data_IF_946975834880
#
_entry.id   IF_946975834880
#
_cell.length_a   1.000
_cell.length_b   1.000
_cell.length_c   1.000
_cell.angle_alpha   90.00
_cell.angle_beta   90.00
_cell.angle_gamma   90.00
#
_symmetry.space_group_name_H-M   'P 1'
#
loop_
_entity.id
_entity.type
_entity.pdbx_description
1 polymer ?
#
# COMPACT_ATOMS: atom_id res chain seq x y z
N UNK A 1 -57.70 4.76 -6.87
CA UNK A 1 -57.06 5.64 -5.66
C UNK A 1 -56.00 4.42 -4.79
N UNK A 2 -54.97 3.85 -5.58
CA UNK A 2 -53.64 2.90 -4.95
C UNK A 2 -52.77 3.81 -5.36
N UNK A 3 -52.03 4.33 -4.04
CA UNK A 3 -51.10 4.42 -4.20
C UNK A 3 -50.09 3.54 -4.38
N UNK A 4 -48.90 3.17 -5.87
CA UNK A 4 -47.54 2.61 -5.51
C UNK A 4 -46.68 3.29 -4.92
N UNK A 5 -46.31 2.69 -4.20
CA UNK A 5 -45.05 3.33 -3.19
C UNK A 5 -43.85 2.91 -4.21
N UNK A 6 -43.26 3.70 -5.02
CA UNK A 6 -41.69 3.51 -5.23
C UNK A 6 -41.04 2.99 -3.83
N UNK A 7 -40.76 1.87 -4.55
CA UNK A 7 -39.59 1.02 -3.75
C UNK A 7 -38.54 1.40 -4.36
N UNK A 8 -37.39 2.31 -3.32
CA UNK A 8 -36.48 2.76 -3.68
C UNK A 8 -35.27 1.09 -3.62
N UNK A 9 -35.06 1.09 -4.73
CA UNK A 9 -33.95 0.07 -4.48
C UNK A 9 -32.70 0.53 -3.55
N UNK A 10 -32.68 0.36 -2.18
CA UNK A 10 -31.28 0.40 -1.74
C UNK A 10 -30.27 -0.51 -2.33
N UNK A 11 -29.35 -0.13 -2.98
CA UNK A 11 -27.78 -1.20 -3.57
C UNK A 11 -27.33 -1.85 -2.09
N UNK A 12 -27.49 -3.06 -2.30
CA UNK A 12 -27.24 -3.32 -1.13
C UNK A 12 -25.62 -3.01 -0.23
N UNK A 13 -25.29 -2.67 1.02
CA UNK A 13 -24.22 -2.25 1.45
C UNK A 13 -22.96 -2.85 1.23
N UNK A 14 -22.14 -2.61 0.89
CA UNK A 14 -21.10 -2.67 0.25
C UNK A 14 -19.68 -3.11 1.44
N UNK A 15 -18.62 -4.11 1.60
CA UNK A 15 -17.81 -3.89 2.50
C UNK A 15 -17.03 -2.52 2.88
N UNK A 16 -16.74 -1.87 1.50
CA UNK A 16 -16.15 -0.38 1.09
C UNK A 16 -17.20 0.40 2.04
N UNK A 17 -17.99 0.53 1.94
CA UNK A 17 -18.98 1.70 2.11
C UNK A 17 -18.31 2.17 3.93
N UNK A 18 -18.10 0.83 4.74
CA UNK A 18 -17.48 1.33 5.76
C UNK A 18 -15.61 1.47 5.82
N UNK A 19 -15.44 2.63 7.30
CA UNK A 19 -13.61 2.35 6.87
C UNK A 19 -13.25 1.28 8.39
N UNK A 20 -12.08 0.62 7.88
CA UNK A 20 -11.54 -0.23 8.67
C UNK A 20 -10.70 0.82 9.82
N UNK A 21 -11.33 0.69 11.29
CA UNK A 21 -10.69 0.88 12.58
C UNK A 21 -9.70 -0.12 12.93
N UNK A 22 -9.05 0.46 13.70
CA UNK A 22 -8.43 -0.18 14.39
C UNK A 22 -9.07 -0.55 15.70
N UNK A 23 -8.87 -1.42 16.35
CA UNK A 23 -9.81 -1.89 17.79
C UNK A 23 -9.32 -0.63 18.84
N UNK A 24 -7.69 -0.41 18.64
CA UNK A 24 -7.57 1.00 19.72
C UNK A 24 -6.64 2.01 19.02
N UNK A 25 -6.91 3.28 19.89
CA UNK A 25 -6.02 4.14 18.82
C UNK A 25 -4.76 4.34 18.93
N UNK A 26 -4.10 4.60 18.00
CA UNK A 26 -2.51 4.54 17.81
C UNK A 26 -1.98 5.49 19.52
N UNK A 27 -0.81 5.13 19.83
CA UNK A 27 -0.50 5.80 21.23
C UNK A 27 0.63 6.65 20.27
N UNK A 28 0.22 8.04 21.15
CA UNK A 28 1.50 8.75 21.18
C UNK A 28 2.87 8.77 21.20
N UNK A 29 3.88 8.87 20.48
CA UNK A 29 5.35 8.89 20.33
C UNK A 29 6.31 9.67 21.02
N UNK A 30 7.07 9.37 21.66
CA UNK A 30 7.89 10.28 22.12
C UNK A 30 7.91 11.07 20.81
N UNK A 31 8.50 12.38 21.04
CA UNK A 31 9.16 13.43 20.30
C UNK A 31 10.41 13.30 20.31
N UNK A 32 10.72 13.18 18.64
CA UNK A 32 12.05 12.62 18.24
C UNK A 32 12.29 13.67 17.09
N UNK A 33 13.42 13.61 15.99
CA UNK A 33 14.21 14.21 15.12
C UNK A 33 13.20 14.08 13.77
N UNK A 34 13.09 12.82 13.12
CA UNK A 34 12.52 12.27 12.15
C UNK A 34 11.34 11.34 12.07
N UNK A 35 11.67 10.05 12.90
CA UNK A 35 10.13 9.38 13.22
C UNK A 35 9.31 9.52 13.53
N UNK A 36 8.02 9.00 13.04
CA UNK A 36 6.44 9.61 12.74
C UNK A 36 6.24 10.65 12.07
N UNK A 37 6.92 11.75 11.67
CA UNK A 37 6.43 12.73 10.86
C UNK A 37 5.23 12.92 10.35
N UNK A 38 5.78 12.01 9.51
CA UNK A 38 4.14 11.36 8.11
C UNK A 38 4.73 12.29 6.92
N UNK A 39 6.15 12.62 6.66
CA UNK A 39 6.87 13.61 5.47
C UNK A 39 8.11 12.52 5.73
N UNK A 40 8.11 12.52 4.03
CA UNK A 40 9.62 11.85 3.57
C UNK A 40 9.90 12.65 2.78
N UNK A 41 11.25 13.40 2.73
CA UNK A 41 12.16 13.94 1.43
C UNK A 41 12.66 12.94 0.98
N UNK A 42 12.59 12.51 -0.36
CA UNK A 42 12.80 11.74 -1.24
C UNK A 42 13.95 12.30 -2.25
N UNK A 43 14.95 13.33 -1.98
CA UNK A 43 16.05 14.34 -2.67
C UNK A 43 15.43 15.29 -3.74
N UNK A 44 13.77 16.09 -3.42
CA UNK A 44 13.57 17.07 -3.72
C UNK A 44 12.26 16.77 -3.62
N UNK A 45 11.62 15.78 -3.63
CA UNK A 45 10.68 15.78 -3.31
C UNK A 45 9.88 15.32 -1.93
N UNK A 46 8.78 16.14 -1.18
CA UNK A 46 8.18 15.27 0.08
C UNK A 46 7.54 15.01 -0.48
N UNK A 47 7.20 13.79 0.25
CA UNK A 47 5.60 12.88 0.39
C UNK A 47 4.92 12.66 1.77
N UNK A 48 4.09 12.93 1.38
CA UNK A 48 2.51 12.06 2.58
C UNK A 48 2.44 11.29 2.08
N UNK A 49 1.41 10.52 3.59
CA UNK A 49 0.66 9.40 3.17
C UNK A 49 -0.56 10.06 3.88
N UNK A 50 -1.52 9.63 2.34
CA UNK A 50 -2.91 10.65 2.69
C UNK A 50 -4.00 8.23 2.80
N UNK A 51 -4.61 8.81 4.13
CA UNK A 51 -5.48 7.76 4.19
C UNK A 51 -7.59 8.19 4.25
N UNK A 52 -7.76 9.54 3.69
CA UNK A 52 -8.52 9.59 3.85
C UNK A 52 -9.29 9.90 2.09
N UNK A 53 -10.06 9.86 1.55
CA UNK A 53 -10.62 10.25 0.22
C UNK A 53 -11.88 10.17 0.14
N UNK A 54 -12.41 10.59 -1.49
CA UNK A 54 -13.20 10.95 -1.90
C UNK A 54 -13.73 9.78 -2.89
N UNK A 55 -15.25 9.11 -2.79
CA UNK A 55 -15.62 8.31 -3.21
C UNK A 55 -15.63 9.07 -4.86
N UNK A 56 -15.43 8.75 -5.84
CA UNK A 56 -15.33 9.12 -7.67
C UNK A 56 -16.42 8.35 -8.15
N UNK A 57 -15.82 6.69 -8.31
CA UNK A 57 -16.65 5.68 -9.06
C UNK A 57 -17.07 4.42 -8.30
N UNK A 58 -17.93 3.47 -8.17
CA UNK A 58 -18.16 2.44 -8.19
C UNK A 58 -18.53 1.67 -9.12
N UNK A 59 -17.52 0.49 -9.26
CA UNK A 59 -18.68 -0.94 -10.27
C UNK A 59 -18.79 -1.98 -8.95
N UNK A 60 -19.86 -2.04 -9.48
CA UNK A 60 -20.90 -3.27 -8.88
C UNK A 60 -20.45 -5.04 -9.17
N UNK A 61 -19.98 -4.93 -10.23
CA UNK A 61 -19.61 -6.22 -11.01
C UNK A 61 -18.12 -6.53 -11.50
N UNK A 62 -17.80 -7.90 -11.84
CA UNK A 62 -16.49 -7.71 -12.45
C UNK A 62 -15.51 -8.15 -11.11
N UNK A 63 -13.72 -8.39 -11.42
CA UNK A 63 -12.79 -8.05 -10.50
C UNK A 63 -13.21 -9.23 -9.35
N UNK A 64 -12.93 -9.58 -7.75
CA UNK A 64 -12.52 -10.25 -6.90
C UNK A 64 -14.16 -10.19 -6.45
N UNK A 65 -14.61 -11.72 -6.11
CA UNK A 65 -16.02 -11.94 -5.60
C UNK A 65 -17.17 -11.71 -6.64
N UNK A 66 -16.88 -11.38 -7.62
CA UNK A 66 -18.24 -10.28 -8.88
C UNK A 66 -18.55 -9.18 -7.78
N UNK A 67 -18.18 -8.61 -6.91
CA UNK A 67 -18.58 -7.57 -6.35
C UNK A 67 -18.20 -6.06 -6.56
N UNK A 68 -17.15 -6.31 -7.77
CA UNK A 68 -16.49 -4.92 -8.45
C UNK A 68 -15.30 -4.16 -7.62
N UNK A 69 -15.04 -2.82 -7.38
CA UNK A 69 -14.29 -1.92 -7.39
C UNK A 69 -14.63 -0.55 -7.08
N UNK A 70 -14.29 -0.17 -6.28
CA UNK A 70 -14.37 1.41 -6.09
C UNK A 70 -13.04 1.96 -5.78
N UNK A 71 -13.08 3.62 -6.44
CA UNK A 71 -12.07 4.24 -7.07
C UNK A 71 -12.36 5.74 -6.29
N UNK A 72 -11.41 5.63 -5.44
CA UNK A 72 -11.28 6.71 -4.86
C UNK A 72 -10.05 8.43 -5.30
N UNK A 73 -10.66 9.48 -4.98
CA UNK A 73 -9.59 10.30 -4.98
C UNK A 73 -8.91 10.83 -3.53
N UNK A 74 -8.13 10.83 -3.21
CA UNK A 74 -7.46 11.03 -2.00
C UNK A 74 -7.62 13.03 -1.54
N UNK A 75 -7.91 12.89 -0.79
CA UNK A 75 -8.96 14.42 -0.19
C UNK A 75 -7.92 15.02 1.22
N UNK A 76 -8.40 15.88 1.29
CA UNK A 76 -7.77 17.01 2.87
C UNK A 76 -5.99 16.59 2.76
N UNK A 77 -5.32 17.08 1.48
CA UNK A 77 -4.33 17.17 1.38
C UNK A 77 -3.20 18.13 2.08
N UNK A 78 -2.36 17.92 2.98
CA UNK A 78 -1.46 19.56 3.59
C UNK A 78 -1.50 20.48 2.58
N UNK A 79 -1.16 21.50 3.06
CA UNK A 79 -0.58 22.40 2.35
C UNK A 79 0.81 22.33 1.52
N UNK A 80 0.11 22.95 0.29
CA UNK A 80 1.61 22.73 -0.65
C UNK A 80 1.95 21.11 -1.37
N UNK A 81 0.80 19.91 -0.50
CA UNK A 81 1.03 18.80 -1.15
C UNK A 81 0.15 18.86 -2.67
N UNK A 82 0.41 17.75 -3.95
CA UNK A 82 -0.24 17.89 -4.76
C UNK A 82 -0.16 16.57 -4.95
N UNK A 83 -1.78 16.21 -6.27
CA UNK A 83 -1.92 14.53 -6.23
C UNK A 83 -1.17 13.99 -6.74
N UNK A 84 -0.63 12.60 -6.67
CA UNK A 84 0.55 11.78 -7.34
C UNK A 84 -0.25 10.78 -8.40
N UNK A 85 -1.98 10.69 -7.97
CA UNK A 85 -2.79 8.99 -8.33
C UNK A 85 -3.66 9.42 -7.67
N UNK A 86 -5.12 8.50 -7.67
CA UNK A 86 -6.23 7.78 -7.05
C UNK A 86 -5.89 6.37 -6.75
N UNK A 87 -6.91 6.41 -5.79
CA UNK A 87 -6.49 4.99 -5.01
C UNK A 87 -7.98 3.92 -5.69
N UNK A 88 -7.83 2.86 -5.52
CA UNK A 88 -8.85 1.66 -5.91
C UNK A 88 -8.76 0.64 -4.49
N UNK A 89 -9.47 0.03 -4.64
CA UNK A 89 -9.56 -1.22 -4.26
C UNK A 89 -10.93 -2.20 -4.48
N UNK A 90 -10.72 -3.27 -4.27
CA UNK A 90 -11.68 -4.18 -4.57
C UNK A 90 -13.40 -3.78 -3.23
N UNK A 91 -14.65 -4.20 -3.51
CA UNK A 91 -15.50 -3.70 -2.97
C UNK A 91 -15.69 -5.18 -1.69
N UNK A 92 -14.80 -6.30 -1.82
CA UNK A 92 -15.05 -7.32 -1.16
C UNK A 92 -14.64 -7.12 0.55
N UNK A 93 -14.11 -5.83 0.59
CA UNK A 93 -13.50 -5.18 1.99
C UNK A 93 -13.68 -3.91 1.88
N UNK A 94 -13.73 -3.79 3.60
CA UNK A 94 -13.69 -2.35 4.15
C UNK A 94 -12.57 -1.68 3.61
N UNK A 95 -12.68 -0.09 3.70
CA UNK A 95 -11.60 1.24 3.27
C UNK A 95 -10.78 0.50 4.04
N UNK A 96 -9.50 0.09 3.70
CA UNK A 96 -8.27 0.45 4.40
C UNK A 96 -7.11 1.25 3.53
N UNK A 97 -7.45 1.97 2.63
CA UNK A 97 -5.94 2.10 2.10
C UNK A 97 -5.52 2.87 2.12
N UNK A 98 -4.24 3.48 1.41
CA UNK A 98 -3.24 4.76 1.28
C UNK A 98 -2.87 5.12 -0.12
N UNK A 99 -2.20 6.48 -0.14
CA UNK A 99 -1.41 6.80 -1.11
C UNK A 99 -0.91 7.89 -0.57
N UNK A 100 0.81 8.24 -1.45
CA UNK A 100 1.48 9.31 -1.27
C UNK A 100 0.50 10.64 -2.16
N UNK A 101 0.71 11.62 -1.52
CA UNK A 101 0.85 13.04 -2.35
C UNK A 101 2.24 13.18 -1.93
N UNK A 102 2.76 14.36 -3.03
CA UNK A 102 4.12 15.02 -3.30
C UNK A 102 3.89 16.50 -3.20
N UNK A 103 4.89 16.75 -2.44
CA UNK A 103 5.49 18.57 -2.82
C UNK A 103 6.55 18.72 -3.40
N UNK A 104 7.00 19.71 -3.73
CA UNK A 104 8.32 20.23 -4.72
C UNK A 104 8.30 20.89 -3.44
N UNK A 105 10.01 20.73 -3.55
CA UNK A 105 11.06 21.69 -2.83
C UNK A 105 11.72 22.01 -3.49
N UNK A 106 12.39 21.10 -4.51
CA UNK A 106 13.52 21.76 -5.51
C UNK A 106 13.08 22.69 -6.21
N UNK A 107 12.38 22.83 -6.85
CA UNK A 107 11.05 23.73 -7.77
C UNK A 107 11.39 23.50 -9.05
N UNK A 108 11.28 21.62 -9.02
CA UNK A 108 11.01 21.12 -10.40
C UNK A 108 11.48 19.50 -10.26
N UNK A 109 10.70 18.93 -9.18
CA UNK A 109 10.36 17.97 -8.78
C UNK A 109 8.95 17.47 -9.23
N UNK A 110 8.08 18.22 -9.33
CA UNK A 110 6.93 18.12 -9.94
C UNK A 110 6.41 19.21 -11.06
N UNK A 111 5.40 18.68 -12.45
CA UNK A 111 5.36 19.51 -12.86
C UNK A 111 3.72 18.77 -13.36
N UNK A 112 3.05 19.96 -13.78
CA UNK A 112 1.34 19.64 -14.58
C UNK A 112 2.00 18.51 -15.35
N UNK A 113 1.22 17.61 -15.64
CA UNK A 113 0.75 16.60 -17.49
C UNK A 113 0.67 17.50 -18.59
N UNK A 114 0.92 17.94 -19.51
CA UNK A 114 0.51 18.05 -20.94
C UNK A 114 -0.52 17.61 -21.78
N UNK A 115 -1.33 16.88 -21.24
CA UNK A 115 -2.18 16.09 -21.34
C UNK A 115 -2.68 14.96 -20.81
N UNK A 116 -3.55 14.35 -21.32
CA UNK A 116 -4.37 12.85 -20.66
C UNK A 116 -4.63 12.06 -22.27
N UNK A 117 -4.36 10.98 -21.92
CA UNK A 117 -4.64 9.64 -22.70
C UNK A 117 -6.25 9.10 -21.50
N UNK A 118 -7.19 8.88 -22.84
CA UNK A 118 -8.51 7.95 -22.36
C UNK A 118 -7.29 6.46 -22.29
N UNK A 119 -7.83 5.95 -21.37
CA UNK A 119 -6.99 4.26 -21.23
C UNK A 119 -8.57 3.69 -21.72
N UNK A 120 -9.51 3.83 -20.82
CA UNK A 120 -11.09 3.23 -20.79
C UNK A 120 -12.50 3.92 -20.02
N UNK A 121 -12.85 3.46 -20.81
CA UNK A 121 -14.30 4.12 -20.28
C UNK A 121 -15.63 3.42 -20.18
N UNK A 122 -16.37 3.20 -19.46
CA UNK A 122 -17.53 1.78 -18.93
C UNK A 122 -18.61 2.40 -20.42
N UNK A 123 -18.56 3.37 -20.90
CA UNK A 123 -19.82 3.61 -22.00
C UNK A 123 -19.16 3.20 -22.99
N UNK A 124 -17.95 2.43 -23.11
CA UNK A 124 -17.56 1.20 -24.64
C UNK A 124 -18.30 -0.14 -24.13
N UNK A 125 -18.47 -0.24 -23.00
CA UNK A 125 -19.03 -1.80 -22.22
C UNK A 125 -20.21 -2.06 -22.18
N UNK A 126 -20.96 -1.09 -21.92
CA UNK A 126 -21.79 -1.09 -21.53
C UNK A 126 -22.20 -2.13 -20.20
N UNK A 127 -21.25 -1.47 -19.22
CA UNK A 127 -20.91 -1.66 -17.79
C UNK A 127 -21.81 -0.80 -17.28
N UNK A 128 -23.05 -1.17 -17.48
CA UNK A 128 -24.45 -0.67 -16.61
C UNK A 128 -24.62 -0.71 -15.05
N UNK A 129 -23.97 0.43 -14.64
CA UNK A 129 -23.94 0.42 -13.09
C UNK A 129 -25.71 0.93 -12.74
N UNK A 130 -26.07 0.08 -11.74
CA UNK A 130 -27.64 0.31 -11.56
C UNK A 130 -27.84 1.97 -11.55
N UNK A 131 -27.08 2.66 -11.18
CA UNK A 131 -26.93 4.27 -11.05
C UNK A 131 -26.26 4.65 -12.17
N UNK A 132 -26.53 5.56 -13.51
CA UNK A 132 -26.46 6.18 -14.47
C UNK A 132 -24.95 7.02 -14.63
N UNK A 133 -23.80 6.63 -14.14
CA UNK A 133 -22.49 6.96 -14.08
C UNK A 133 -21.61 5.89 -14.17
N UNK A 134 -20.30 6.67 -15.44
CA UNK A 134 -19.77 5.61 -16.43
C UNK A 134 -18.04 6.62 -15.71
N UNK A 135 -17.48 4.96 -15.58
CA UNK A 135 -16.20 5.59 -15.01
C UNK A 135 -15.28 5.80 -16.13
N UNK A 136 -14.50 6.94 -16.56
CA UNK A 136 -13.15 6.86 -17.37
C UNK A 136 -12.35 7.13 -16.62
N UNK A 137 -10.84 6.38 -17.61
CA UNK A 137 -9.78 6.38 -16.74
C UNK A 137 -8.61 6.60 -17.43
N UNK A 138 -7.79 7.44 -17.23
CA UNK A 138 -7.22 8.77 -17.45
C UNK A 138 -6.05 8.60 -17.34
N UNK A 139 -4.71 8.44 -18.05
CA UNK A 139 -3.86 8.39 -17.79
C UNK A 139 -2.68 9.83 -18.61
N UNK A 140 -2.01 10.49 -17.05
CA UNK A 140 -1.67 11.78 -17.37
C UNK A 140 -0.34 11.62 -18.56
N UNK A 141 -0.23 12.36 -19.64
CA UNK A 141 0.92 12.34 -20.30
C UNK A 141 1.93 13.52 -19.15
N UNK A 142 3.09 12.80 -19.27
CA UNK A 142 4.13 13.62 -18.53
C UNK A 142 5.07 14.51 -19.38
N UNK A 143 5.35 15.49 -19.14
CA UNK A 143 6.38 16.40 -19.77
C UNK A 143 7.85 15.57 -20.00
N UNK A 144 8.34 16.25 -20.93
CA UNK A 144 10.25 15.27 -21.16
C UNK A 144 10.67 15.31 -19.56
N UNK A 145 11.02 14.17 -19.34
CA UNK A 145 12.02 13.90 -18.35
C UNK A 145 11.27 13.92 -16.71
N UNK A 146 9.76 13.60 -16.94
CA UNK A 146 8.89 13.56 -15.77
C UNK A 146 8.41 11.88 -16.29
N UNK A 147 7.53 11.62 -15.20
CA UNK A 147 6.81 10.47 -15.31
C UNK A 147 5.30 10.31 -14.30
N UNK A 148 4.59 9.81 -15.07
CA UNK A 148 3.53 9.31 -14.36
C UNK A 148 3.39 7.93 -13.41
N UNK A 149 3.09 8.83 -11.93
CA UNK A 149 3.12 7.61 -10.81
C UNK A 149 1.44 7.20 -10.69
N UNK A 150 0.42 7.29 -11.06
CA UNK A 150 -1.07 6.97 -10.94
C UNK A 150 -1.94 7.87 -12.10
N UNK A 151 -2.66 6.98 -12.03
CA UNK A 151 -3.74 7.35 -12.91
C UNK A 151 -5.22 8.23 -12.23
N UNK A 152 -5.88 8.59 -12.48
CA UNK A 152 -7.04 9.42 -11.98
C UNK A 152 -8.64 9.16 -12.83
N UNK A 153 -9.52 8.59 -11.92
CA UNK A 153 -10.92 8.52 -12.73
C UNK A 153 -11.70 9.88 -12.44
N UNK A 154 -12.62 9.39 -13.52
CA UNK A 154 -13.63 10.73 -13.93
C UNK A 154 -15.28 10.23 -13.78
N UNK A 155 -16.19 10.87 -13.72
CA UNK A 155 -17.35 10.30 -13.69
C UNK A 155 -18.27 11.01 -15.25
N UNK A 156 -17.27 11.95 -15.68
CA UNK A 156 -17.58 12.55 -16.61
C UNK A 156 -16.57 12.43 -17.87
N UNK A 157 -16.94 12.17 -19.59
CA UNK A 157 -16.09 12.35 -20.50
C UNK A 157 -15.15 13.31 -21.09
N UNK A 158 -14.94 14.50 -20.17
CA UNK A 158 -14.74 15.60 -20.08
C UNK A 158 -13.24 15.52 -19.70
N UNK A 159 -12.03 15.56 -20.01
CA UNK A 159 -10.43 15.60 -19.72
C UNK A 159 -10.37 16.75 -18.81
N UNK A 160 -9.95 16.04 -17.37
CA UNK A 160 -9.28 16.09 -16.15
C UNK A 160 -8.60 17.84 -16.71
N UNK A 161 -8.65 18.57 -15.56
CA UNK A 161 -7.57 19.85 -15.39
C UNK A 161 -6.29 19.13 -15.37
N UNK A 162 -5.46 19.92 -15.99
CA UNK A 162 -3.87 19.68 -16.16
C UNK A 162 -3.32 20.00 -14.63
N UNK A 163 -3.96 20.91 -13.83
CA UNK A 163 -3.71 20.54 -12.72
C UNK A 163 -4.22 20.27 -11.47
N UNK A 164 -4.97 19.01 -11.60
CA UNK A 164 -5.56 18.03 -10.92
C UNK A 164 -4.31 17.01 -10.17
N UNK A 165 -3.30 16.94 -10.91
CA UNK A 165 -2.35 15.68 -10.70
C UNK A 165 -0.96 16.42 -10.96
N UNK A 166 0.09 15.54 -10.52
CA UNK A 166 1.42 16.02 -11.03
C UNK A 166 2.32 14.70 -11.65
N UNK A 167 3.00 14.86 -12.35
CA UNK A 167 3.88 13.87 -12.83
C UNK A 167 5.48 14.38 -12.17
N UNK A 168 6.18 13.30 -11.98
CA UNK A 168 7.10 13.39 -11.22
C UNK A 168 8.41 13.43 -12.23
N UNK A 169 9.38 14.08 -11.53
CA UNK A 169 10.78 14.18 -12.72
C UNK A 169 11.31 12.57 -12.48
N UNK A 170 11.53 11.92 -13.55
CA UNK A 170 12.39 10.68 -14.09
C UNK A 170 12.92 10.49 -13.31
N UNK A 171 14.28 11.11 -12.47
CA UNK A 171 15.25 10.85 -11.38
C UNK A 171 14.61 10.67 -10.04
N UNK A 172 13.59 10.51 -9.88
CA UNK A 172 12.69 10.45 -8.64
C UNK A 172 11.79 9.24 -9.24
N UNK A 173 12.25 8.66 -9.81
CA UNK A 173 10.91 7.42 -10.09
C UNK A 173 11.46 6.22 -10.61
N UNK A 174 11.20 5.18 -10.43
CA UNK A 174 11.58 4.08 -11.04
C UNK A 174 10.96 2.87 -11.22
N UNK A 175 11.09 1.79 -11.39
CA UNK A 175 10.09 0.95 -12.44
C UNK A 175 9.03 0.31 -11.10
N UNK A 176 7.96 -0.13 -11.80
CA UNK A 176 6.71 -0.83 -11.26
C UNK A 176 6.30 -2.18 -11.83
N UNK A 177 5.60 -2.88 -11.13
CA UNK A 177 4.68 -3.84 -11.52
C UNK A 177 3.56 -4.40 -11.30
N UNK A 178 2.38 -4.69 -11.47
CA UNK A 178 0.98 -5.25 -11.31
C UNK A 178 1.58 -5.85 -10.39
N UNK A 179 0.92 -6.09 -8.98
CA UNK A 179 0.88 -6.72 -7.97
C UNK A 179 -0.46 -7.52 -7.91
N UNK A 180 -1.46 -7.02 -7.02
CA UNK A 180 -2.48 -7.76 -6.72
C UNK A 180 -3.68 -7.22 -7.88
N UNK A 181 -4.62 -7.58 -8.55
CA UNK A 181 -6.08 -7.76 -9.53
C UNK A 181 -6.70 -6.89 -8.54
N UNK A 182 -7.27 -6.03 -9.18
CA UNK A 182 -8.14 -5.02 -8.78
C UNK A 182 -9.76 -5.60 -8.80
N UNK A 183 -9.75 -5.01 -10.29
CA UNK A 183 -10.65 -5.19 -11.03
C UNK A 183 -10.52 -5.25 -12.24
N UNK A 184 -11.58 -6.44 -13.28
CA UNK A 184 -11.25 -6.20 -14.74
C UNK A 184 -12.15 -6.26 -15.68
N UNK A 185 -12.84 -5.40 -16.92
CA UNK A 185 -13.80 -5.52 -17.72
C UNK A 185 -13.00 -5.46 -18.94
N UNK A 186 -13.57 -6.33 -20.00
CA UNK A 186 -13.59 -6.48 -21.22
C UNK A 186 -12.25 -5.90 -21.75
N UNK A 187 -11.00 -6.59 -21.43
CA UNK A 187 -9.55 -6.26 -21.61
C UNK A 187 -8.74 -5.37 -20.79
N UNK A 188 -9.51 -4.73 -20.27
CA UNK A 188 -8.62 -3.69 -19.29
C UNK A 188 -8.88 -4.33 -17.74
N UNK A 189 -7.48 -4.69 -17.57
CA UNK A 189 -7.11 -4.98 -15.99
C UNK A 189 -6.74 -3.44 -15.17
N UNK A 190 -7.17 -3.79 -14.18
CA UNK A 190 -6.50 -2.84 -12.86
C UNK A 190 -5.77 -3.73 -11.64
N UNK A 191 -5.03 -3.27 -11.21
CA UNK A 191 -4.30 -3.73 -9.99
C UNK A 191 -3.25 -2.33 -9.50
N UNK A 192 -3.32 -3.52 -7.88
CA UNK A 192 -2.24 -2.31 -7.21
C UNK A 192 -0.89 -2.44 -7.65
N UNK A 193 -0.13 -1.55 -7.62
CA UNK A 193 1.22 -1.44 -8.10
C UNK A 193 1.98 -1.87 -7.31
N UNK A 194 3.49 -2.25 -7.74
CA UNK A 194 4.69 -2.75 -6.02
C UNK A 194 5.63 -2.43 -7.19
N UNK A 195 6.42 -1.63 -6.62
CA UNK A 195 8.14 -1.09 -7.16
C UNK A 195 8.69 -2.75 -7.62
N UNK A 196 9.76 -3.30 -8.45
CA UNK A 196 10.05 -4.02 -9.19
C UNK A 196 11.14 -4.60 -8.20
N UNK A 197 11.92 -3.16 -8.11
CA UNK A 197 13.59 -3.41 -7.13
C UNK A 197 12.92 -3.25 -5.52
N UNK A 198 12.91 -4.15 -4.98
CA UNK A 198 12.86 -4.58 -3.50
C UNK A 198 13.65 -5.27 -1.90
N UNK A 199 14.37 -4.72 -1.00
CA UNK A 199 14.70 -5.07 -0.61
C UNK A 199 15.24 -3.84 0.75
N UNK A 200 16.36 -4.44 1.44
CA UNK A 200 16.47 -3.74 2.47
C UNK A 200 17.77 -2.09 2.12
N UNK A 201 18.23 -2.93 0.64
CA UNK A 201 19.07 -1.43 0.15
C UNK A 201 18.20 -0.85 -1.06
N UNK A 202 16.64 -1.45 -1.32
CA UNK A 202 16.33 -0.69 -2.55
C UNK A 202 15.49 0.67 -1.77
N UNK A 203 15.71 1.38 -2.95
CA UNK A 203 15.38 2.67 -3.09
C UNK A 203 13.71 3.25 -3.46
N UNK A 204 13.53 2.13 -4.08
CA UNK A 204 11.94 2.52 -4.95
C UNK A 204 10.88 2.08 -3.44
N UNK A 205 9.71 3.15 -3.84
CA UNK A 205 9.01 3.37 -3.08
C UNK A 205 7.38 3.54 -3.55
N UNK A 206 6.69 2.55 -3.48
CA UNK A 206 5.00 2.59 -3.76
C UNK A 206 4.61 3.70 -3.27
N UNK A 207 3.51 4.37 -4.34
CA UNK A 207 2.71 5.14 -4.14
C UNK A 207 1.42 4.93 -3.51
N UNK A 208 1.01 3.39 -3.40
CA UNK A 208 -0.08 3.39 -3.16
C UNK A 208 -1.75 3.58 -4.01
N UNK A 209 -0.96 3.41 -5.31
CA UNK A 209 -1.63 4.13 -6.30
C UNK A 209 -1.96 2.60 -6.89
N UNK A 210 -3.17 2.64 -8.06
CA UNK A 210 -3.67 1.94 -9.56
C UNK A 210 -2.61 1.59 -10.14
N UNK A 211 -2.31 0.94 -11.18
CA UNK A 211 -1.93 0.50 -12.64
C UNK A 211 -3.14 -0.03 -13.59
N UNK A 212 -2.94 0.16 -15.00
CA UNK A 212 -3.07 -0.68 -15.42
C UNK A 212 -2.48 -1.03 -16.68
N UNK A 213 -1.96 -1.59 -17.81
CA UNK A 213 -0.89 -2.32 -18.88
C UNK A 213 -0.72 -1.14 -19.95
N UNK A 214 0.31 -0.82 -20.01
CA UNK A 214 1.34 -0.80 -19.22
C UNK A 214 1.57 -0.10 -17.61
N UNK A 215 2.45 -1.45 -16.86
CA UNK A 215 2.63 -0.19 -15.57
C UNK A 215 3.44 0.87 -15.25
N UNK A 216 2.53 2.42 -14.64
CA UNK A 216 3.31 3.63 -14.41
C UNK A 216 4.66 3.55 -13.09
N UNK A 217 5.46 4.08 -13.49
CA UNK A 217 6.43 4.16 -12.76
C UNK A 217 5.77 4.46 -11.11
N UNK A 218 6.94 3.65 -10.27
CA UNK A 218 7.25 4.12 -8.73
C UNK A 218 7.93 5.10 -8.49
N UNK A 219 7.87 5.49 -6.81
CA UNK A 219 8.67 6.93 -6.88
C UNK A 219 9.94 6.15 -6.15
N UNK A 220 10.92 7.13 -5.85
CA UNK A 220 12.32 6.36 -5.52
C UNK A 220 13.05 7.69 -5.20
N UNK A 221 13.41 7.02 -3.77
CA UNK A 221 14.11 7.99 -2.53
C UNK A 221 15.42 7.93 -3.12
N UNK A 222 15.98 9.19 -3.52
CA UNK A 222 17.49 9.26 -3.99
C UNK A 222 18.18 9.91 -2.28
N UNK A 223 17.62 9.82 -1.28
CA UNK A 223 17.98 10.26 0.11
C UNK A 223 17.86 9.55 0.97
N UNK A 224 18.54 8.74 1.20
CA UNK A 224 19.07 7.53 2.06
C UNK A 224 19.43 8.08 2.94
N UNK A 225 18.96 8.40 3.96
CA UNK A 225 18.99 8.78 5.58
C UNK A 225 18.51 8.26 6.73
N UNK A 226 19.25 8.01 7.27
CA UNK A 226 18.53 7.28 8.20
C UNK A 226 17.94 7.57 9.77
N UNK A 227 17.95 9.59 9.52
CA UNK A 227 17.62 10.52 10.42
C UNK A 227 15.31 9.71 10.73
N UNK A 228 14.96 8.96 9.73
CA UNK A 228 13.47 8.77 9.67
C UNK A 228 13.65 7.90 10.79
N UNK A 229 14.39 7.21 10.82
CA UNK A 229 14.34 5.84 12.10
C UNK A 229 14.35 6.36 13.60
N UNK A 230 13.32 5.41 14.31
CA UNK A 230 12.99 5.95 15.78
C UNK A 230 14.71 5.72 16.62
N UNK A 231 14.14 6.39 17.81
CA UNK A 231 15.20 6.89 18.44
C UNK A 231 14.81 5.72 19.31
N UNK A 232 15.72 5.52 20.27
CA UNK A 232 16.22 4.66 21.54
C UNK A 232 14.48 4.42 22.26
N UNK A 233 14.37 5.34 23.06
CA UNK A 233 13.27 6.25 23.73
C UNK A 233 11.77 6.23 22.80
N UNK A 234 11.63 6.36 21.36
CA UNK A 234 10.60 5.70 20.74
C UNK A 234 10.55 3.98 20.56
N UNK A 235 11.69 3.35 20.52
CA UNK A 235 11.86 2.00 20.13
C UNK A 235 11.67 1.59 21.56
N UNK A 236 11.67 2.07 22.54
CA UNK A 236 11.59 1.34 24.34
C UNK A 236 9.69 1.53 24.22
N UNK A 237 9.15 2.84 23.51
CA UNK A 237 7.80 2.95 23.90
C UNK A 237 7.29 1.77 22.72
N UNK A 238 7.74 1.88 21.34
CA UNK A 238 7.31 0.77 20.40
C UNK A 238 6.80 -0.56 20.70
N UNK A 239 8.26 -1.06 21.86
CA UNK A 239 8.55 -2.46 22.55
C UNK A 239 7.46 -2.39 23.21
N UNK A 240 7.15 -1.65 24.45
CA UNK A 240 6.51 -1.57 25.13
C UNK A 240 4.46 -1.83 24.97
N UNK A 241 4.52 -0.99 23.58
CA UNK A 241 3.46 -0.93 23.89
C UNK A 241 2.85 -1.78 22.44
N UNK A 242 3.70 -2.89 21.65
CA UNK A 242 3.02 -3.85 20.66
C UNK A 242 4.03 -4.65 21.32
N UNK A 243 4.97 -4.63 21.62
CA UNK A 243 5.89 -6.46 21.86
C UNK A 243 4.59 -7.90 22.32
N UNK A 244 4.48 -8.38 22.06
CA UNK A 244 3.66 -9.42 22.48
C UNK A 244 4.15 -10.27 23.91
N UNK A 245 3.05 -10.10 24.57
CA UNK A 245 3.60 -10.76 26.42
C UNK A 245 3.25 -12.10 25.82
N UNK A 246 3.91 -12.95 26.36
CA UNK A 246 4.14 -14.01 26.41
C UNK A 246 3.95 -14.96 28.14
N UNK A 247 2.81 -15.02 28.53
CA UNK A 247 2.92 -15.76 29.52
C UNK A 247 2.86 -17.07 29.47
N UNK A 248 4.23 -17.57 30.46
CA UNK A 248 4.16 -18.94 30.65
C UNK A 248 3.59 -19.30 31.87
N UNK A 249 2.96 -21.09 31.65
CA UNK A 249 2.26 -21.90 32.60
C UNK A 249 3.60 -21.89 33.44
N UNK A 250 3.34 -22.02 35.00
CA UNK A 250 4.08 -22.62 35.97
C UNK A 250 4.69 -23.90 36.44
N UNK A 251 4.35 -24.52 35.31
CA UNK A 251 4.57 -26.16 35.24
C UNK A 251 5.53 -25.94 33.69
N UNK A 252 5.58 -24.76 32.82
CA UNK A 252 6.57 -24.63 32.10
C UNK A 252 7.95 -25.10 31.61
N UNK A 253 8.43 -26.28 31.21
CA UNK A 253 9.54 -27.14 30.78
C UNK A 253 10.27 -26.50 30.47
N UNK A 254 10.06 -25.83 29.10
CA UNK A 254 10.39 -25.01 28.01
C UNK A 254 10.37 -23.23 27.70
N UNK A 255 12.16 -22.47 28.11
CA UNK A 255 11.45 -21.31 27.92
C UNK A 255 12.11 -20.72 27.08
N UNK A 256 11.74 -19.76 26.21
CA UNK A 256 12.72 -19.03 24.70
C UNK A 256 13.96 -18.43 24.94
N UNK A 257 14.83 -19.10 24.34
CA UNK A 257 15.99 -18.95 24.14
C UNK A 257 16.47 -17.69 23.77
N UNK A 258 17.57 -17.15 24.31
CA UNK A 258 18.00 -15.95 24.14
C UNK A 258 18.08 -15.38 22.53
N UNK A 259 18.23 -14.02 22.14
CA UNK A 259 18.14 -13.97 20.47
C UNK A 259 20.14 -14.00 20.40
N UNK A 260 21.16 -14.11 21.18
CA UNK A 260 22.62 -14.22 21.17
C UNK A 260 22.85 -15.48 20.94
N UNK A 261 21.62 -16.61 22.08
CA UNK A 261 21.56 -18.05 21.62
C UNK A 261 21.45 -18.46 20.80
N UNK A 262 20.39 -17.94 20.05
CA UNK A 262 19.78 -18.47 18.62
C UNK A 262 20.95 -17.56 17.38
N UNK A 263 21.68 -16.57 17.27
CA UNK A 263 22.29 -16.42 16.43
C UNK A 263 23.85 -17.71 16.71
N UNK A 264 24.28 -17.88 18.25
CA UNK A 264 25.67 -18.79 18.15
C UNK A 264 25.21 -20.10 17.22
N UNK A 265 24.00 -20.60 17.91
CA UNK A 265 23.65 -21.87 17.73
C UNK A 265 22.78 -22.59 16.67
N UNK A 266 22.68 -21.48 15.94
CA UNK A 266 21.64 -21.30 14.60
C UNK A 266 20.37 -22.26 14.93
N UNK A 267 19.36 -22.32 13.75
CA UNK A 267 18.15 -23.04 13.84
C UNK A 267 17.97 -24.14 12.48
N UNK A 268 17.56 -24.86 12.22
CA UNK A 268 17.48 -26.18 11.44
C UNK A 268 16.06 -25.83 10.80
N UNK A 269 15.95 -25.76 9.71
CA UNK A 269 14.35 -25.55 8.98
C UNK A 269 14.02 -27.12 8.06
N UNK A 270 12.81 -27.22 8.79
CA UNK A 270 12.18 -28.48 7.94
C UNK A 270 11.21 -28.06 7.09
N UNK A 271 11.21 -28.36 5.86
CA UNK A 271 9.69 -28.27 4.97
C UNK A 271 8.90 -29.66 5.60
N UNK A 272 7.34 -28.92 5.83
CA UNK A 272 6.65 -29.86 5.93
C UNK A 272 6.39 -31.18 5.04
N UNK A 273 7.07 -31.64 4.14
CA UNK A 273 6.98 -33.04 2.80
C UNK A 273 8.33 -33.66 3.55
N UNK A 274 9.11 -33.08 4.25
CA UNK A 274 10.02 -34.05 4.53
C UNK A 274 10.65 -33.82 6.18
N UNK A 275 10.66 -35.04 6.51
CA UNK A 275 10.93 -35.76 7.75
C UNK A 275 12.88 -35.28 8.02
N UNK A 276 13.61 -35.00 7.15
CA UNK A 276 14.95 -34.40 7.09
C UNK A 276 15.37 -33.19 7.38
N UNK A 277 15.58 -32.53 7.99
CA UNK A 277 16.38 -30.76 7.78
C UNK A 277 17.11 -31.01 6.70
N UNK A 278 16.83 -29.96 6.20
CA UNK A 278 18.10 -29.35 5.00
C UNK A 278 19.23 -29.12 5.83
N UNK A 279 19.87 -29.74 5.67
CA UNK A 279 21.30 -30.01 6.62
C UNK A 279 21.98 -28.95 6.18
N UNK A 280 21.63 -27.42 6.15
CA UNK A 280 22.88 -26.16 5.94
C UNK A 280 22.43 -25.50 7.35
N UNK A 281 23.52 -25.48 8.52
CA UNK A 281 23.91 -24.84 9.14
C UNK A 281 23.66 -23.22 8.71
N UNK A 282 22.50 -22.72 8.22
CA UNK A 282 22.79 -21.39 7.60
C UNK A 282 22.91 -20.30 9.04
N UNK A 283 24.38 -19.95 8.97
CA UNK A 283 24.24 -18.46 10.24
C UNK A 283 23.93 -17.86 9.61
N UNK A 284 22.91 -17.21 10.20
CA UNK A 284 21.78 -15.87 9.89
C UNK A 284 23.04 -14.77 9.67
N UNK A 285 22.95 -14.20 8.64
CA UNK A 285 23.67 -12.94 8.15
C UNK A 285 22.63 -12.28 8.74
N UNK A 286 23.02 -10.76 9.18
CA UNK A 286 22.19 -9.81 9.35
C UNK A 286 21.50 -9.48 8.95
N UNK A 287 21.14 -9.92 7.47
CA UNK A 287 20.27 -9.54 6.31
C UNK A 287 19.20 -9.81 5.91
N UNK A 288 18.42 -10.72 6.94
CA UNK A 288 17.06 -11.57 6.79
C UNK A 288 15.87 -11.38 7.43
N UNK A 289 15.21 -11.03 7.13
CA UNK A 289 13.74 -11.13 7.88
C UNK A 289 13.21 -12.38 7.52
N UNK A 290 12.93 -13.39 8.56
CA UNK A 290 12.19 -13.92 8.84
C UNK A 290 11.01 -13.88 9.99
N UNK A 291 9.89 -13.73 10.03
CA UNK A 291 9.16 -14.20 11.28
C UNK A 291 9.15 -15.59 11.24
N UNK A 292 9.39 -16.44 12.51
CA UNK A 292 9.55 -17.60 12.99
C UNK A 292 8.92 -17.65 14.41
N UNK A 293 7.80 -18.69 14.32
CA UNK A 293 7.27 -19.06 15.39
C UNK A 293 7.99 -20.69 15.45
N UNK A 294 9.06 -20.98 16.54
CA UNK A 294 9.51 -21.91 16.65
C UNK A 294 9.16 -22.59 18.29
N UNK A 295 8.74 -23.45 18.41
CA UNK A 295 8.88 -24.51 19.67
C UNK A 295 9.90 -25.71 19.11
N UNK A 296 10.90 -25.24 19.86
CA UNK A 296 11.82 -25.69 19.78
C UNK A 296 11.90 -27.69 20.93
N UNK A 297 12.18 -28.69 19.88
CA UNK A 297 12.05 -29.87 20.60
C UNK A 297 13.32 -30.09 20.91
N UNK A 298 13.60 -30.25 22.13
CA UNK A 298 15.39 -30.20 22.83
C UNK A 298 15.86 -31.62 22.21
N UNK A 299 16.99 -31.89 21.90
CA UNK A 299 17.26 -32.84 21.74
C UNK A 299 18.49 -33.11 22.77
N UNK A 300 18.05 -34.40 23.43
CA UNK A 300 18.63 -35.56 24.09
C UNK A 300 19.58 -34.89 25.39
N UNK A 301 18.94 -35.57 26.47
CA UNK A 301 19.71 -35.67 27.33
C UNK A 301 21.04 -36.17 28.07
N UNK A 302 22.13 -35.87 28.17
CA UNK A 302 23.45 -36.04 28.69
C UNK A 302 23.53 -36.48 29.82
N UNK A 303 23.13 -37.64 30.69
CA UNK A 303 23.30 -37.94 32.12
C UNK A 303 24.62 -38.04 32.48
N UNK A 304 25.28 -37.07 33.38
CA UNK A 304 26.11 -37.99 33.62
C UNK A 304 25.94 -38.46 35.29
#
# INVERSE_FOLDING_TARGET
MGNISSAQSSSPSLPIDSTFDLPSPLPSWPSGEGFAKGIIDLGGLEVFQVTKFNKVWTVYEGGQDNLGATFLEPSSLPEGFSLLGFYAQPNNRKLFGWTLVGKDISGDSLRPPVDYLLLWSGKSTKVENNKDQTGYFWQPVPPDGYSAVGLIVTTTAEKPPLDKIRCVRSDLTDQSEPDAMIWEANGFSVSSSKPVNRGTQASSVCVGTFTSNPALACLKNNKFNFSCMPSKVQIDALFKTYAPLIHFHKDEKYLPSSVNWFFSNGALLYKKAHNKPESNKTLFQSNQTAQIFLKAKPTTVFTG
#
